data_IF_603492969273
#
_entry.id   IF_603492969273
#
_cell.length_a   1.000
_cell.length_b   1.000
_cell.length_c   1.000
_cell.angle_alpha   90.00
_cell.angle_beta   90.00
_cell.angle_gamma   90.00
#
_symmetry.space_group_name_H-M   'P 1'
#
loop_
_entity.id
_entity.type
_entity.pdbx_description
1 polymer ?
#
# COMPACT_ATOMS: atom_id res chain seq x y z
N UNK A 1 31.47 43.81 2.15
CA UNK A 1 30.80 45.09 1.47
C UNK A 1 30.12 44.87 0.61
N UNK A 2 28.58 44.94 0.86
CA UNK A 2 27.98 45.30 -0.05
C UNK A 2 27.15 47.13 -0.27
N UNK A 3 27.22 47.33 -1.38
CA UNK A 3 27.12 49.18 -1.32
C UNK A 3 25.41 49.21 -1.53
N UNK A 4 24.44 49.53 -1.08
CA UNK A 4 23.95 49.81 -0.84
C UNK A 4 23.16 51.31 -1.69
N UNK A 5 22.75 51.52 -2.85
CA UNK A 5 22.03 52.36 -3.90
C UNK A 5 21.18 52.87 -2.97
N UNK A 6 20.57 53.62 -2.26
CA UNK A 6 19.62 54.42 -1.75
C UNK A 6 18.89 55.08 -2.97
N UNK A 7 17.98 54.55 -3.23
CA UNK A 7 17.11 55.21 -4.68
C UNK A 7 15.86 55.92 -3.92
N UNK A 8 16.39 57.28 -3.87
CA UNK A 8 15.15 57.96 -3.28
C UNK A 8 13.72 57.87 -4.05
N UNK A 9 12.91 58.03 -3.72
CA UNK A 9 11.22 58.28 -4.29
C UNK A 9 10.86 59.76 -4.06
N UNK A 10 9.79 60.50 -4.61
CA UNK A 10 8.58 61.52 -4.29
C UNK A 10 7.58 60.87 -4.11
N UNK A 11 6.86 60.74 -2.88
CA UNK A 11 5.28 60.46 -3.48
C UNK A 11 4.69 62.22 -2.91
N UNK A 12 2.93 61.84 -3.67
CA UNK A 12 2.10 62.35 -3.50
C UNK A 12 0.77 62.60 -3.06
N UNK A 13 0.79 63.39 -2.22
CA UNK A 13 -0.32 62.89 -0.54
C UNK A 13 -1.60 63.37 -1.29
N UNK A 14 -2.71 62.37 -1.07
CA UNK A 14 -4.24 63.01 -1.28
C UNK A 14 -4.73 62.91 0.10
N UNK A 15 -5.43 63.88 0.70
CA UNK A 15 -6.27 63.88 1.69
C UNK A 15 -7.61 63.60 1.53
N UNK A 16 -8.02 62.30 2.31
CA UNK A 16 -9.55 61.66 1.76
C UNK A 16 -9.85 62.13 3.39
N UNK A 17 -11.43 62.54 3.23
CA UNK A 17 -12.39 63.14 3.83
C UNK A 17 -12.65 62.45 5.36
N UNK A 18 -12.23 61.48 5.60
CA UNK A 18 -11.50 61.05 7.08
C UNK A 18 -10.43 60.76 7.45
N UNK A 19 -9.97 62.07 8.41
CA UNK A 19 -8.34 62.24 8.36
C UNK A 19 -7.88 60.93 8.95
N UNK A 20 -7.41 60.37 7.86
CA UNK A 20 -6.31 59.28 8.73
C UNK A 20 -5.75 58.56 7.59
N UNK A 21 -5.75 58.55 6.32
CA UNK A 21 -5.58 57.78 5.26
C UNK A 21 -3.92 58.66 4.36
N UNK A 22 -2.47 58.34 4.33
CA UNK A 22 -1.91 58.98 3.42
C UNK A 22 -1.76 57.30 2.47
N UNK A 23 -1.82 57.83 0.68
CA UNK A 23 -1.68 56.85 -0.26
C UNK A 23 -0.85 57.02 -0.77
N UNK A 24 0.15 56.64 -0.60
CA UNK A 24 1.41 56.93 -1.55
C UNK A 24 1.87 56.12 -2.92
N UNK A 25 1.68 57.18 -4.17
CA UNK A 25 1.75 56.25 -5.23
C UNK A 25 3.29 56.17 -5.34
N UNK A 26 3.75 54.99 -5.14
CA UNK A 26 5.25 54.66 -5.69
C UNK A 26 5.60 54.15 -7.24
N UNK A 27 5.76 56.06 -7.95
CA UNK A 27 5.92 55.52 -9.50
C UNK A 27 7.64 55.50 -9.73
N UNK A 28 8.49 55.05 -10.62
CA UNK A 28 9.26 55.80 -10.79
C UNK A 28 9.00 57.17 -11.98
N UNK A 29 10.10 58.18 -11.56
CA UNK A 29 9.97 59.69 -12.23
C UNK A 29 10.05 59.39 -13.33
N UNK A 30 8.75 60.19 -14.25
CA UNK A 30 8.51 59.73 -15.99
C UNK A 30 8.32 58.58 -16.74
N UNK A 31 8.05 57.08 -15.77
CA UNK A 31 7.40 56.32 -16.36
C UNK A 31 5.93 55.73 -15.24
N UNK A 32 4.86 55.92 -15.59
CA UNK A 32 4.15 55.77 -14.92
C UNK A 32 3.41 53.56 -15.05
N UNK A 33 3.45 52.94 -14.71
CA UNK A 33 3.39 51.49 -15.23
C UNK A 33 1.67 51.25 -14.85
N UNK A 34 1.22 50.70 -15.54
CA UNK A 34 -0.43 50.83 -15.47
C UNK A 34 -0.57 49.55 -14.47
N UNK A 35 -1.50 49.09 -13.64
CA UNK A 35 -2.12 47.65 -12.82
C UNK A 35 -0.90 47.69 -11.69
N UNK A 36 -0.37 48.41 -11.08
CA UNK A 36 0.61 48.07 -9.80
C UNK A 36 -0.23 48.69 -8.76
N UNK A 37 -1.10 47.54 -8.12
CA UNK A 37 -1.71 47.91 -6.89
C UNK A 37 -0.72 48.93 -5.67
N UNK A 38 -1.95 49.60 -5.47
CA UNK A 38 -1.22 50.87 -4.34
C UNK A 38 -1.12 49.96 -2.91
N UNK A 39 0.59 50.40 -2.48
CA UNK A 39 1.13 49.45 -1.24
C UNK A 39 0.53 50.44 0.13
N UNK A 40 0.00 50.02 0.98
CA UNK A 40 -0.51 50.70 1.92
C UNK A 40 0.39 50.83 3.05
N UNK A 41 1.07 51.39 3.43
CA UNK A 41 2.79 51.65 4.22
C UNK A 41 2.15 52.20 5.51
N UNK A 42 1.13 52.29 5.91
CA UNK A 42 0.80 52.05 7.28
C UNK A 42 -0.27 53.25 8.10
N UNK A 43 -1.21 53.40 8.70
CA UNK A 43 -1.68 54.57 9.86
C UNK A 43 -0.85 55.08 10.52
N UNK A 44 -0.96 56.74 10.51
CA UNK A 44 0.13 57.49 11.32
C UNK A 44 -1.07 58.20 11.98
N UNK A 45 -0.64 58.65 13.20
CA UNK A 45 -1.16 59.35 14.19
C UNK A 45 -1.27 61.20 13.58
N UNK A 46 -2.95 61.77 13.75
CA UNK A 46 -3.21 62.65 13.39
C UNK A 46 -2.35 64.02 14.13
N UNK A 47 -0.82 64.29 13.70
CA UNK A 47 -0.47 65.64 14.02
C UNK A 47 0.61 66.04 12.99
N UNK A 48 0.19 66.63 11.59
CA UNK A 48 0.61 67.05 10.59
C UNK A 48 -0.05 68.34 10.15
N UNK A 49 1.00 69.69 9.98
CA UNK A 49 0.36 70.66 9.76
C UNK A 49 -0.04 71.01 8.39
N UNK A 50 -1.10 71.26 7.85
CA UNK A 50 -1.29 71.34 6.54
C UNK A 50 -0.77 72.13 5.56
N UNK A 51 0.54 73.01 6.03
CA UNK A 51 0.72 73.69 5.42
C UNK A 51 2.13 72.72 4.77
N UNK A 52 2.83 71.75 5.46
CA UNK A 52 4.35 71.14 4.93
C UNK A 52 3.67 70.23 3.77
N UNK A 53 3.80 70.76 2.88
CA UNK A 53 3.63 69.95 1.60
C UNK A 53 4.95 68.80 0.90
N UNK A 54 5.60 68.68 1.71
CA UNK A 54 7.12 67.70 1.84
C UNK A 54 7.24 66.69 2.91
N UNK A 55 6.74 65.37 3.22
CA UNK A 55 7.06 64.51 4.00
C UNK A 55 8.12 63.98 3.46
N UNK A 56 9.44 64.23 3.63
CA UNK A 56 10.48 63.25 3.47
C UNK A 56 10.49 61.63 4.18
N UNK A 57 9.97 60.86 4.03
CA UNK A 57 9.74 59.62 4.26
C UNK A 57 11.14 58.81 3.82
N UNK A 58 11.94 58.22 4.54
CA UNK A 58 12.86 57.49 4.91
C UNK A 58 11.97 56.36 5.04
N UNK A 59 11.37 55.65 3.90
CA UNK A 59 11.18 54.36 3.57
C UNK A 59 12.32 53.12 3.70
N UNK A 60 13.31 53.03 4.50
CA UNK A 60 14.17 51.60 4.49
C UNK A 60 13.31 50.51 3.91
N UNK A 61 12.76 50.83 2.40
CA UNK A 61 12.77 48.87 1.41
C UNK A 61 13.03 48.51 2.58
N UNK A 62 12.73 47.53 3.36
CA UNK A 62 13.45 46.60 3.59
C UNK A 62 13.13 45.34 2.31
N UNK A 63 13.85 44.90 1.62
CA UNK A 63 13.99 44.23 0.40
C UNK A 63 12.99 42.96 1.20
N UNK A 64 12.02 42.34 0.66
CA UNK A 64 11.20 41.48 1.32
C UNK A 64 12.91 40.06 1.22
N UNK A 65 13.00 39.85 2.40
CA UNK A 65 13.99 38.84 2.95
C UNK A 65 14.10 38.05 1.04
N UNK A 66 14.43 37.44 0.12
CA UNK A 66 14.66 36.60 -0.87
C UNK A 66 14.47 35.64 0.21
N UNK A 67 13.38 35.06 0.33
CA UNK A 67 12.96 33.75 1.13
C UNK A 67 13.82 32.49 0.46
N UNK A 68 15.08 32.23 0.86
CA UNK A 68 15.92 31.44 0.45
C UNK A 68 15.31 30.22 -0.37
N UNK A 69 14.99 30.38 -1.66
CA UNK A 69 15.09 29.68 -2.33
C UNK A 69 15.54 28.70 -2.83
N UNK A 70 16.47 28.78 -2.01
CA UNK A 70 17.89 27.15 -1.77
C UNK A 70 17.66 26.61 -1.13
N UNK A 71 16.57 26.58 -0.20
CA UNK A 71 15.75 25.30 0.52
C UNK A 71 15.29 24.16 -0.56
N UNK A 72 16.24 23.71 -0.56
CA UNK A 72 15.88 21.84 -0.65
C UNK A 72 15.17 21.29 0.19
N UNK A 73 14.09 21.01 -0.33
CA UNK A 73 13.14 20.75 0.44
C UNK A 73 13.81 19.33 1.21
N UNK A 74 14.09 19.39 2.51
CA UNK A 74 14.50 18.42 3.42
C UNK A 74 14.19 16.89 3.17
N UNK A 75 15.11 16.22 2.85
CA UNK A 75 15.01 14.52 1.68
C UNK A 75 14.54 13.93 2.81
N UNK A 76 13.42 13.74 2.92
CA UNK A 76 12.92 13.18 3.71
C UNK A 76 12.68 11.85 2.74
N UNK A 77 13.96 10.77 3.51
CA UNK A 77 14.04 9.09 2.47
C UNK A 77 12.80 8.51 2.50
N UNK A 78 12.61 7.85 1.95
CA UNK A 78 11.23 6.96 0.85
C UNK A 78 11.47 5.90 1.80
N UNK A 79 10.55 5.00 3.09
CA UNK A 79 11.29 3.75 3.38
C UNK A 79 10.68 3.27 2.59
N UNK A 80 11.17 1.88 3.13
CA UNK A 80 10.03 0.63 2.39
C UNK A 80 9.38 0.35 3.18
N UNK A 81 8.07 0.46 2.48
CA UNK A 81 6.61 -0.05 3.37
C UNK A 81 6.80 -0.94 3.86
N UNK A 82 6.30 -1.68 5.12
CA UNK A 82 5.88 -3.22 5.60
C UNK A 82 5.27 -3.87 5.09
N UNK A 83 5.69 -4.66 4.98
CA UNK A 83 4.38 -6.40 4.79
C UNK A 83 4.10 -6.64 6.01
N UNK A 84 2.68 -5.89 6.34
CA UNK A 84 1.88 -5.95 7.53
C UNK A 84 1.69 -7.58 7.86
N UNK A 85 1.02 -8.43 7.04
CA UNK A 85 0.48 -9.70 7.21
C UNK A 85 1.58 -10.40 7.64
N UNK A 86 3.01 -10.79 6.69
CA UNK A 86 4.02 -11.20 7.34
C UNK A 86 4.81 -10.69 8.75
N UNK A 87 4.75 -9.77 9.10
CA UNK A 87 4.68 -8.96 10.56
C UNK A 87 3.48 -9.21 11.57
N UNK A 88 2.56 -9.53 11.25
CA UNK A 88 1.55 -10.11 12.16
C UNK A 88 1.94 -11.75 12.61
N UNK A 89 2.24 -12.10 11.61
CA UNK A 89 2.55 -13.59 11.77
C UNK A 89 3.41 -14.05 12.09
N UNK A 90 4.98 -13.27 12.08
CA UNK A 90 6.20 -13.21 12.62
C UNK A 90 5.67 -13.11 14.54
N UNK A 91 4.33 -12.28 14.35
CA UNK A 91 4.15 -11.97 16.25
C UNK A 91 3.30 -12.70 16.62
N UNK A 92 2.78 -13.88 16.31
CA UNK A 92 1.95 -15.24 16.09
C UNK A 92 0.39 -14.75 16.42
N UNK A 93 0.42 -13.66 15.62
CA UNK A 93 -0.77 -12.89 15.35
C UNK A 93 -1.73 -13.63 13.98
N UNK A 94 -3.14 -13.74 14.22
CA UNK A 94 -3.88 -13.98 12.85
C UNK A 94 -3.68 -12.76 12.09
N UNK A 95 -3.56 -13.44 10.63
CA UNK A 95 -3.64 -12.87 9.29
C UNK A 95 -5.33 -12.91 8.99
N UNK A 96 -5.97 -11.87 8.44
CA UNK A 96 -7.44 -11.94 7.73
C UNK A 96 -7.22 -11.51 6.63
N UNK A 97 -7.05 -12.59 5.69
CA UNK A 97 -7.16 -12.08 4.15
C UNK A 97 -8.20 -12.75 3.39
N UNK A 98 -8.31 -11.01 2.58
CA UNK A 98 -9.89 -11.44 1.46
C UNK A 98 -9.44 -11.22 0.01
N UNK A 99 -10.36 -12.06 -0.58
CA UNK A 99 -10.47 -12.27 -2.45
C UNK A 99 -11.45 -11.43 -2.91
N UNK A 100 -11.66 -11.53 -4.03
CA UNK A 100 -12.64 -11.50 -4.92
C UNK A 100 -12.69 -9.52 -5.19
N UNK A 101 -11.58 -9.22 -4.69
CA UNK A 101 -11.65 -7.75 -5.32
C UNK A 101 -10.30 -7.72 -6.60
N UNK A 102 -10.97 -7.43 -7.49
CA UNK A 102 -10.44 -6.82 -8.77
C UNK A 102 -10.35 -6.16 -9.23
N UNK A 103 -10.71 -4.60 -8.67
CA UNK A 103 -10.80 -3.80 -9.08
C UNK A 103 -10.59 -2.37 -8.22
N UNK A 104 -9.00 -1.58 -8.25
CA UNK A 104 -8.99 -0.84 -7.21
C UNK A 104 -9.86 -0.20 -6.62
N UNK A 105 -11.37 0.26 -7.02
CA UNK A 105 -12.47 0.77 -6.26
C UNK A 105 -13.05 -0.72 -5.14
N UNK A 106 -12.96 -1.71 -5.72
CA UNK A 106 -13.43 -2.73 -4.88
C UNK A 106 -12.74 -2.53 -3.06
N UNK A 107 -11.04 -2.72 -3.77
CA UNK A 107 -10.58 -2.16 -2.49
C UNK A 107 -10.35 -1.41 -1.75
N UNK A 108 -10.75 0.16 -2.46
CA UNK A 108 -11.04 0.98 -1.29
C UNK A 108 -12.01 1.15 -0.54
N UNK A 109 -13.12 0.43 -0.99
CA UNK A 109 -14.61 0.10 -0.89
C UNK A 109 -14.38 -1.03 0.38
N UNK A 110 -13.64 -1.77 0.92
CA UNK A 110 -13.54 -2.91 1.41
C UNK A 110 -11.70 -2.30 2.26
N UNK A 111 -11.60 -1.37 2.06
CA UNK A 111 -10.36 -0.91 3.10
C UNK A 111 -10.70 -0.28 4.20
N UNK A 112 -11.74 -0.04 4.74
CA UNK A 112 -12.51 0.68 6.28
C UNK A 112 -12.72 -0.61 6.94
N UNK A 113 -13.17 -1.88 6.65
CA UNK A 113 -13.07 -2.72 6.67
C UNK A 113 -12.30 -3.93 7.61
N UNK A 114 -11.04 -3.34 7.34
CA UNK A 114 -9.85 -3.59 8.19
C UNK A 114 -9.36 -5.05 7.97
N UNK A 115 -9.28 -5.46 6.93
CA UNK A 115 -8.27 -6.38 6.47
C UNK A 115 -7.02 -6.47 6.71
N UNK A 116 -6.44 -7.58 6.51
CA UNK A 116 -4.59 -7.66 7.02
C UNK A 116 -4.16 -7.50 5.56
N UNK A 117 -4.61 -7.96 4.09
CA UNK A 117 -4.22 -8.31 3.63
C UNK A 117 -5.42 -8.05 2.33
N UNK A 118 -4.86 -8.45 0.75
CA UNK A 118 -6.05 -9.13 -0.45
C UNK A 118 -5.64 -10.13 -1.40
N UNK A 119 -5.92 -10.79 -1.44
CA UNK A 119 -5.42 -11.99 -2.50
C UNK A 119 -5.62 -11.24 -3.43
N UNK A 120 -4.96 -11.07 -4.71
CA UNK A 120 -5.13 -10.97 -6.10
C UNK A 120 -4.97 -11.94 -7.10
N UNK A 121 -6.16 -12.48 -7.62
CA UNK A 121 -6.05 -13.68 -8.08
C UNK A 121 -6.36 -13.66 -9.32
N UNK A 122 -5.04 -14.56 -9.72
CA UNK A 122 -4.20 -14.11 -11.00
C UNK A 122 -3.95 -16.14 -11.59
N UNK A 123 -4.58 -17.17 -10.65
CA UNK A 123 -4.62 -18.45 -11.41
C UNK A 123 -6.16 -18.50 -12.22
N UNK A 124 -7.05 -18.17 -11.75
CA UNK A 124 -8.72 -18.32 -12.00
C UNK A 124 -9.29 -17.37 -12.50
N UNK A 125 -8.64 -16.21 -12.03
CA UNK A 125 -9.36 -15.07 -11.73
C UNK A 125 -8.80 -13.35 -13.03
N UNK A 126 -9.26 -12.68 -13.13
CA UNK A 126 -9.18 -11.55 -14.27
C UNK A 126 -7.57 -10.86 -14.12
N UNK A 127 -7.39 -10.95 -12.77
CA UNK A 127 -5.65 -10.00 -12.26
C UNK A 127 -4.31 -10.74 -13.11
N UNK A 128 -4.52 -9.75 -14.07
CA UNK A 128 -2.56 -9.62 -14.92
C UNK A 128 -2.06 -8.33 -14.58
N UNK A 129 -0.48 -8.62 -15.01
CA UNK A 129 0.40 -7.56 -14.57
C UNK A 129 0.06 -6.61 -15.08
N UNK A 130 -0.94 -6.43 -15.83
CA UNK A 130 -1.24 -4.73 -15.29
C UNK A 130 -2.01 -3.93 -14.67
N UNK A 131 -2.98 -4.42 -13.88
CA UNK A 131 -3.89 -4.23 -12.82
C UNK A 131 -2.68 -4.18 -12.25
N UNK A 132 -2.12 -5.24 -11.50
CA UNK A 132 -0.83 -5.48 -9.82
C UNK A 132 -0.86 -3.60 -9.54
N UNK A 133 -0.32 -2.87 -10.61
CA UNK A 133 0.46 -1.75 -10.47
C UNK A 133 -0.88 -0.58 -10.07
N UNK A 134 -2.03 -0.72 -9.63
CA UNK A 134 -3.03 -0.03 -9.12
C UNK A 134 -3.88 -0.83 -8.22
N UNK A 135 -3.70 -2.30 -8.50
CA UNK A 135 -4.36 -2.69 -7.16
C UNK A 135 -3.82 -2.75 -6.18
N UNK A 136 -2.22 -2.90 -5.93
CA UNK A 136 -1.13 -2.74 -5.24
C UNK A 136 -1.17 -1.01 -4.50
N UNK A 137 -1.43 -0.07 -5.56
CA UNK A 137 -1.84 1.45 -4.93
C UNK A 137 -2.84 1.10 -3.78
N UNK A 138 -3.77 1.07 -4.35
CA UNK A 138 -5.25 0.73 -3.55
C UNK A 138 -4.61 0.08 -2.01
N UNK A 139 -4.18 -1.14 -1.69
CA UNK A 139 -3.70 -2.03 -0.39
C UNK A 139 -3.12 -0.87 -0.09
N UNK A 140 -1.97 -0.59 -0.52
CA UNK A 140 -1.43 0.51 0.46
C UNK A 140 -1.64 1.82 0.84
N UNK A 141 -2.50 1.99 0.69
CA UNK A 141 -3.62 3.53 0.97
C UNK A 141 -4.13 2.83 2.55
N UNK A 142 -4.69 1.79 2.29
CA UNK A 142 -5.25 1.16 3.42
C UNK A 142 -4.68 0.11 4.46
N UNK A 143 -3.07 0.27 4.05
CA UNK A 143 -2.24 -0.54 5.04
C UNK A 143 -2.34 -1.77 4.79
N UNK A 144 -3.32 -2.59 3.82
CA UNK A 144 -3.50 -3.91 3.46
C UNK A 144 -2.37 -4.39 2.88
N UNK A 145 -1.64 -5.60 3.04
CA UNK A 145 -0.71 -6.48 2.50
C UNK A 145 -1.29 -6.67 0.72
N UNK A 146 -0.46 -6.97 -0.52
CA UNK A 146 -0.95 -6.98 -1.59
C UNK A 146 -0.34 -8.97 -1.78
N UNK A 147 -1.48 -9.60 -2.16
CA UNK A 147 -0.26 -11.08 -2.47
C UNK A 147 -1.27 -11.45 -3.50
N UNK A 148 -0.48 -11.82 -4.25
CA UNK A 148 -0.55 -12.08 -5.58
C UNK A 148 -0.44 -13.84 -5.54
N UNK A 149 -1.47 -14.70 -6.06
CA UNK A 149 -1.99 -15.53 -6.75
C UNK A 149 -1.35 -15.95 -8.42
N UNK A 150 -0.07 -16.20 -8.59
CA UNK A 150 0.30 -16.72 -9.61
C UNK A 150 -0.27 -17.70 -10.57
N UNK A 151 0.37 -17.88 -11.58
CA UNK A 151 -0.79 -19.24 -12.13
C UNK A 151 0.34 -20.01 -12.64
N UNK A 152 1.63 -20.23 -12.15
CA UNK A 152 2.61 -20.89 -12.74
C UNK A 152 3.88 -20.74 -11.89
N UNK A 153 4.36 -22.00 -10.99
CA UNK A 153 5.68 -22.24 -10.32
C UNK A 153 7.16 -21.44 -10.98
N UNK A 154 6.68 -20.19 -11.98
CA UNK A 154 7.70 -19.97 -12.90
C UNK A 154 8.83 -18.26 -12.16
N UNK A 155 9.95 -18.60 -12.28
CA UNK A 155 10.50 -17.32 -11.40
C UNK A 155 10.52 -16.13 -12.15
N UNK A 156 10.03 -16.32 -13.17
CA UNK A 156 10.10 -15.17 -14.17
C UNK A 156 8.55 -14.68 -14.09
N UNK A 157 7.92 -14.93 -13.27
CA UNK A 157 6.60 -15.10 -12.94
C UNK A 157 6.46 -14.34 -11.40
N UNK A 158 6.99 -15.29 -11.16
CA UNK A 158 7.29 -14.31 -9.27
C UNK A 158 7.93 -12.87 -9.70
N UNK A 159 9.30 -12.72 -9.83
CA UNK A 159 10.15 -11.59 -9.69
C UNK A 159 9.31 -10.52 -10.36
N UNK A 160 8.22 -10.68 -11.03
CA UNK A 160 7.70 -9.83 -12.34
C UNK A 160 6.52 -9.31 -11.63
N UNK A 161 5.75 -10.10 -10.50
CA UNK A 161 4.76 -9.81 -10.00
C UNK A 161 5.00 -8.73 -8.64
N UNK A 162 6.21 -9.60 -8.56
CA UNK A 162 6.96 -8.33 -7.09
C UNK A 162 7.70 -7.42 -7.35
N UNK A 163 8.17 -6.87 -8.78
CA UNK A 163 8.45 -5.64 -9.53
C UNK A 163 7.53 -5.22 -9.58
N UNK A 164 6.47 -5.44 -9.87
CA UNK A 164 5.22 -4.62 -10.01
C UNK A 164 4.58 -3.82 -9.09
N UNK A 165 4.89 -4.99 -7.78
CA UNK A 165 4.35 -3.48 -6.24
C UNK A 165 3.93 -4.78 -5.46
N UNK A 166 3.50 -5.86 -5.59
CA UNK A 166 2.96 -7.06 -4.77
C UNK A 166 4.19 -7.38 -3.25
N UNK A 167 3.68 -7.81 -2.44
CA UNK A 167 4.41 -7.95 -1.24
C UNK A 167 4.26 -8.99 -0.87
N UNK A 168 3.61 -10.07 -1.27
CA UNK A 168 3.40 -11.68 -1.34
C UNK A 168 3.11 -12.35 -2.37
N UNK A 169 3.80 -13.47 -2.77
CA UNK A 169 3.49 -14.14 -4.02
C UNK A 169 2.49 -15.14 -3.08
N UNK A 170 1.40 -15.79 -3.77
CA UNK A 170 1.07 -17.48 -3.80
C UNK A 170 1.60 -18.31 -4.77
N UNK A 171 1.82 -19.21 -4.64
CA UNK A 171 2.25 -20.58 -5.72
C UNK A 171 1.41 -21.93 -5.62
N UNK A 172 0.25 -21.97 -6.94
CA UNK A 172 -0.55 -22.87 -6.38
C UNK A 172 0.34 -24.15 -6.85
N UNK A 173 -0.43 -25.55 -6.41
CA UNK A 173 0.25 -26.73 -7.16
C UNK A 173 1.59 -27.57 -6.50
N UNK A 174 2.22 -26.60 -4.78
CA UNK A 174 3.54 -27.02 -4.91
C UNK A 174 3.63 -28.87 -4.06
N UNK A 175 3.98 -29.35 -4.78
CA UNK A 175 3.93 -31.28 -4.31
C UNK A 175 4.99 -31.70 -3.86
N UNK A 176 6.51 -30.55 -4.30
CA UNK A 176 7.63 -31.51 -3.92
C UNK A 176 8.59 -30.43 -2.93
N UNK A 177 9.36 -31.08 -2.65
CA UNK A 177 10.35 -29.65 -1.62
C UNK A 177 11.31 -29.02 -2.77
N UNK A 178 11.15 -29.47 -4.19
CA UNK A 178 12.35 -28.74 -5.06
C UNK A 178 11.15 -27.72 -6.13
N UNK A 179 10.16 -28.04 -5.73
CA UNK A 179 9.19 -26.83 -5.87
C UNK A 179 9.09 -25.39 -5.44
N UNK A 180 9.01 -25.75 -3.97
CA UNK A 180 8.91 -25.23 -2.90
C UNK A 180 10.22 -24.56 -2.65
N UNK A 181 11.34 -24.79 -3.08
CA UNK A 181 12.74 -23.92 -2.80
C UNK A 181 12.46 -23.37 -3.92
N UNK A 182 11.90 -23.69 -5.61
CA UNK A 182 11.90 -22.57 -6.57
C UNK A 182 11.22 -21.60 -6.28
N UNK A 183 10.18 -21.22 -5.22
CA UNK A 183 9.94 -20.23 -4.81
C UNK A 183 10.74 -19.22 -4.51
N UNK A 184 11.36 -19.52 -3.52
CA UNK A 184 12.42 -18.78 -2.64
C UNK A 184 13.36 -18.97 -3.44
N UNK A 185 13.63 -19.45 -4.15
CA UNK A 185 14.83 -19.05 -5.45
C UNK A 185 14.23 -17.79 -6.29
N UNK A 186 13.04 -18.19 -6.73
CA UNK A 186 12.51 -17.31 -8.10
C UNK A 186 12.73 -15.71 -7.21
N UNK A 187 12.24 -15.57 -5.50
CA UNK A 187 11.22 -14.15 -5.14
C UNK A 187 12.69 -13.34 -3.94
N UNK A 188 13.38 -14.33 -3.75
CA UNK A 188 14.52 -13.90 -3.05
C UNK A 188 15.35 -13.06 -3.48
N UNK A 189 16.45 -11.89 -3.65
CA UNK A 189 17.69 -11.31 -3.77
C UNK A 189 18.55 -12.93 -3.15
N UNK A 190 19.76 -12.69 -4.00
CA UNK A 190 20.91 -13.13 -3.21
C UNK A 190 21.69 -12.50 -2.13
N UNK A 191 22.06 -13.37 -1.19
CA UNK A 191 22.94 -14.38 -1.41
C UNK A 191 21.57 -15.65 -1.06
N UNK A 192 19.94 -15.28 -0.80
CA UNK A 192 19.18 -16.26 -0.32
C UNK A 192 18.56 -16.91 -1.75
N UNK A 193 18.09 -16.29 -2.57
CA UNK A 193 17.93 -16.57 -3.55
C UNK A 193 18.62 -16.03 -4.75
N UNK A 194 17.78 -16.49 -5.93
CA UNK A 194 17.89 -15.87 -7.54
C UNK A 194 17.90 -15.01 -8.33
N UNK A 195 16.23 -14.16 -7.67
CA UNK A 195 15.56 -13.19 -8.02
C UNK A 195 16.41 -12.23 -9.06
N UNK A 196 15.87 -12.03 -10.52
CA UNK A 196 16.62 -11.17 -11.26
C UNK A 196 16.63 -9.55 -10.43
N UNK A 197 18.22 -9.03 -10.83
CA UNK A 197 18.25 -7.33 -10.47
C UNK A 197 17.30 -7.06 -10.91
N UNK A 198 16.01 -6.31 -10.50
CA UNK A 198 15.41 -4.99 -10.83
C UNK A 198 14.70 -4.45 -9.23
N UNK A 199 14.52 -3.24 -9.50
CA UNK A 199 13.70 -2.60 -8.25
C UNK A 199 12.73 -3.20 -8.65
N UNK A 200 11.20 -2.53 -7.70
CA UNK A 200 9.93 -2.96 -7.31
C UNK A 200 9.33 -1.41 -7.36
N UNK A 201 7.93 -1.40 -7.85
CA UNK A 201 6.95 -0.17 -7.41
C UNK A 201 7.03 0.04 -5.89
N UNK A 202 7.53 -0.39 -4.98
CA UNK A 202 7.44 -0.42 -3.17
C UNK A 202 8.77 -0.12 -3.53
N UNK A 203 9.96 -0.01 -4.33
CA UNK A 203 11.18 0.56 -4.03
C UNK A 203 11.67 1.82 -4.60
N UNK A 204 10.59 2.29 -5.43
CA UNK A 204 10.38 3.95 -6.04
C UNK A 204 11.31 4.93 -5.22
N UNK A 205 12.34 5.45 -5.06
CA UNK A 205 12.89 6.04 -4.06
C UNK A 205 13.43 5.73 -3.44
N UNK A 206 13.52 4.20 -2.44
CA UNK A 206 13.86 3.75 -1.68
C UNK A 206 15.65 3.25 -1.61
N UNK A 207 16.30 3.88 -1.01
CA UNK A 207 17.62 3.88 -1.26
C UNK A 207 18.41 2.55 -0.71
N UNK A 208 17.82 1.82 0.34
CA UNK A 208 17.90 0.65 0.62
C UNK A 208 16.77 -0.47 0.23
N UNK A 209 16.25 -0.56 -0.48
CA UNK A 209 15.41 -1.28 -1.53
C UNK A 209 15.88 -2.60 -1.27
N UNK A 210 17.27 -3.07 -1.94
CA UNK A 210 18.40 -4.13 -2.02
C UNK A 210 18.05 -5.15 -0.58
N UNK A 211 18.47 -4.11 -0.21
CA UNK A 211 18.77 -4.53 1.76
C UNK A 211 18.04 -5.18 2.69
N UNK A 212 16.89 -4.85 2.10
CA UNK A 212 15.47 -4.68 2.87
C UNK A 212 14.15 -5.71 2.55
N UNK A 213 14.21 -5.51 1.08
CA UNK A 213 13.44 -5.96 0.05
C UNK A 213 13.11 -7.97 0.74
N UNK A 214 14.46 -8.53 1.15
CA UNK A 214 13.96 -10.40 1.63
C UNK A 214 13.22 -10.11 2.64
N UNK A 215 13.13 -9.01 3.27
CA UNK A 215 12.49 -9.30 4.37
C UNK A 215 11.32 -8.95 4.65
N UNK A 216 10.58 -8.16 3.55
CA UNK A 216 9.57 -7.64 3.12
C UNK A 216 8.76 -8.46 2.24
N UNK A 217 9.47 -9.70 1.17
CA UNK A 217 8.74 -10.04 0.86
C UNK A 217 7.95 -11.74 1.18
N UNK A 218 6.89 -11.93 0.80
CA UNK A 218 6.06 -12.68 1.88
C UNK A 218 5.75 -14.21 0.78
N UNK A 219 6.28 -15.24 0.93
CA UNK A 219 5.47 -16.40 0.41
C UNK A 219 4.55 -17.66 0.87
N UNK A 220 3.71 -17.16 0.15
CA UNK A 220 2.61 -18.72 0.00
C UNK A 220 2.96 -19.94 -0.58
N UNK A 221 2.51 -21.19 -0.49
CA UNK A 221 2.55 -22.41 -0.98
C UNK A 221 1.52 -23.33 -0.79
N UNK A 222 0.42 -23.37 -1.95
CA UNK A 222 -0.73 -24.52 -2.05
C UNK A 222 0.02 -25.60 -1.62
N UNK A 223 -0.50 -26.42 -0.54
CA UNK A 223 -0.94 -27.65 -0.54
C UNK A 223 -1.94 -28.27 -0.88
N UNK A 224 -2.27 -28.56 -2.16
CA UNK A 224 -3.69 -28.47 -2.82
C UNK A 224 -3.68 -29.74 -3.28
N UNK A 225 -3.04 -30.60 -3.60
CA UNK A 225 -2.89 -31.88 -4.37
C UNK A 225 -2.53 -32.93 -3.14
N UNK A 226 -3.41 -34.09 -3.24
CA UNK A 226 -3.07 -35.42 -2.59
C UNK A 226 -0.97 -35.84 -2.27
N UNK A 227 -0.82 -35.27 -3.72
CA UNK A 227 0.71 -35.88 -3.62
C UNK A 227 1.49 -34.72 -2.51
N UNK A 228 1.13 -33.11 -2.61
CA UNK A 228 1.79 -32.17 -1.68
C UNK A 228 1.80 -33.06 -0.49
N UNK A 229 0.06 -33.25 0.48
CA UNK A 229 0.05 -34.19 1.31
C UNK A 229 1.07 -35.10 1.81
N UNK A 230 1.09 -35.77 1.03
CA UNK A 230 2.13 -36.93 1.11
C UNK A 230 3.85 -36.49 1.36
N UNK A 231 4.06 -35.34 0.95
CA UNK A 231 5.21 -34.86 0.68
C UNK A 231 5.57 -33.73 1.78
N UNK A 232 4.44 -33.51 2.25
CA UNK A 232 4.49 -32.62 3.54
C UNK A 232 5.35 -31.82 4.61
N UNK A 233 6.09 -33.32 4.98
CA UNK A 233 7.49 -33.39 5.65
C UNK A 233 8.55 -32.63 4.88
N UNK A 234 8.55 -32.71 3.85
CA UNK A 234 9.70 -32.50 3.05
C UNK A 234 10.00 -31.50 2.49
N UNK A 235 8.41 -30.96 2.21
CA UNK A 235 7.98 -29.36 1.89
C UNK A 235 8.19 -28.57 2.99
N UNK A 236 8.28 -29.22 4.29
CA UNK A 236 7.91 -28.13 5.39
C UNK A 236 9.58 -28.03 6.11
N UNK A 237 10.12 -28.54 5.59
CA UNK A 237 11.82 -28.31 5.71
C UNK A 237 12.44 -27.38 5.13
N UNK A 238 11.35 -26.43 4.12
CA UNK A 238 12.12 -25.30 3.28
C UNK A 238 12.35 -24.00 3.95
N UNK A 239 12.90 -23.21 4.08
CA UNK A 239 13.01 -22.18 5.19
C UNK A 239 12.45 -20.81 3.67
N UNK A 240 12.35 -19.52 4.69
CA UNK A 240 11.65 -18.51 3.65
C UNK A 240 10.56 -18.64 3.08
N UNK A 241 9.91 -19.82 3.85
CA UNK A 241 8.57 -19.99 2.76
C UNK A 241 7.46 -19.26 4.53
N UNK A 242 6.54 -18.46 4.48
CA UNK A 242 5.88 -17.60 5.18
C UNK A 242 4.33 -18.46 5.65
N UNK A 243 4.08 -18.94 4.43
CA UNK A 243 2.37 -19.82 4.85
C UNK A 243 2.50 -21.22 3.74
N UNK A 244 1.88 -22.35 4.82
CA UNK A 244 2.23 -23.61 4.12
C UNK A 244 0.44 -24.02 4.03
N UNK A 245 -0.25 -23.05 2.64
CA UNK A 245 -1.97 -23.34 2.46
C UNK A 245 -2.37 -24.53 1.97
N UNK A 246 -3.19 -24.89 2.91
CA UNK A 246 -4.18 -26.05 2.58
C UNK A 246 -5.72 -25.68 1.91
N UNK A 247 -5.46 -25.53 1.05
CA UNK A 247 -6.79 -25.31 -0.19
C UNK A 247 -7.56 -26.75 -0.63
N UNK A 248 -8.82 -26.29 0.12
CA UNK A 248 -9.71 -27.86 -0.22
C UNK A 248 -10.31 -28.10 -1.51
N UNK A 249 -10.40 -26.95 -2.28
CA UNK A 249 -11.54 -27.69 -3.63
C UNK A 249 -10.23 -28.47 -4.20
N UNK A 250 -9.25 -27.52 -4.59
CA UNK A 250 -7.88 -28.85 -5.52
C UNK A 250 -7.82 -30.15 -4.64
N UNK A 251 -7.62 -29.77 -3.28
CA UNK A 251 -7.70 -31.44 -2.39
C UNK A 251 -8.38 -32.26 -2.49
N UNK A 252 -9.69 -31.61 -2.79
CA UNK A 252 -10.86 -32.92 -2.85
C UNK A 252 -10.63 -33.47 -4.23
N UNK A 253 -10.08 -32.57 -5.26
CA UNK A 253 -10.10 -32.91 -6.89
C UNK A 253 -9.31 -34.03 -7.23
N UNK A 254 -7.98 -33.51 -6.67
CA UNK A 254 -6.78 -34.27 -6.46
C UNK A 254 -7.78 -35.90 -5.70
N UNK A 255 -7.84 -35.96 -5.01
CA UNK A 255 -8.56 -37.02 -4.24
C UNK A 255 -9.32 -37.73 -5.06
N UNK A 256 -9.97 -37.54 -6.27
CA UNK A 256 -11.09 -38.11 -6.96
C UNK A 256 -12.26 -37.80 -6.66
N UNK A 257 -12.84 -36.50 -5.49
CA UNK A 257 -13.51 -35.98 -5.06
C UNK A 257 -14.31 -34.64 -5.07
N UNK A 258 -14.05 -34.91 -5.93
CA UNK A 258 -14.41 -32.88 -6.83
C UNK A 258 -16.00 -32.59 -6.63
N UNK A 259 -15.70 -31.43 -5.67
CA UNK A 259 -17.27 -31.10 -5.44
C UNK A 259 -17.30 -30.96 -3.91
N UNK A 260 -16.79 -32.44 -3.41
CA UNK A 260 -17.22 -33.11 -2.30
C UNK A 260 -16.33 -32.50 -0.66
N UNK A 261 -16.34 -31.47 -1.01
CA UNK A 261 -15.68 -30.74 0.20
C UNK A 261 -16.00 -31.75 1.80
N UNK A 262 -17.46 -31.43 2.12
CA UNK A 262 -17.50 -31.98 2.97
C UNK A 262 -17.54 -33.48 3.42
N UNK A 263 -16.60 -34.33 2.44
CA UNK A 263 -16.40 -35.87 2.47
C UNK A 263 -15.51 -35.88 3.67
N UNK A 264 -15.92 -36.92 4.30
CA UNK A 264 -15.26 -37.38 5.68
C UNK A 264 -13.59 -37.37 5.38
N UNK A 265 -12.84 -38.02 4.28
CA UNK A 265 -11.58 -38.55 4.03
C UNK A 265 -11.08 -36.72 3.78
N UNK A 266 -11.63 -36.50 2.87
CA UNK A 266 -11.23 -34.69 2.38
C UNK A 266 -11.01 -33.78 3.77
N UNK A 267 -11.90 -34.08 4.73
CA UNK A 267 -12.11 -33.19 5.63
C UNK A 267 -10.61 -33.65 6.65
N UNK A 268 -10.76 -35.14 7.12
CA UNK A 268 -9.89 -35.63 7.56
C UNK A 268 -8.48 -35.34 7.22
N UNK A 269 -8.29 -35.46 5.66
CA UNK A 269 -6.76 -35.06 5.24
C UNK A 269 -6.18 -33.71 5.22
N UNK A 270 -7.28 -32.77 4.75
CA UNK A 270 -7.08 -31.35 5.33
C UNK A 270 -6.82 -31.06 6.60
N UNK A 271 -7.31 -30.94 7.12
CA UNK A 271 -7.55 -30.88 9.22
C UNK A 271 -5.98 -31.70 9.66
N UNK A 272 -5.91 -32.42 9.06
CA UNK A 272 -4.63 -33.71 9.14
C UNK A 272 -3.46 -32.88 8.96
N UNK A 273 -3.57 -32.68 7.25
CA UNK A 273 -2.18 -31.82 6.95
C UNK A 273 -2.02 -30.27 7.99
N UNK A 274 -3.25 -29.44 7.90
CA UNK A 274 -3.04 -28.39 8.34
C UNK A 274 -2.28 -28.78 10.27
N UNK A 275 -3.00 -29.27 10.81
CA UNK A 275 -2.62 -30.00 12.18
C UNK A 275 -1.35 -30.35 12.01
N UNK A 276 -0.17 -30.93 10.96
CA UNK A 276 1.25 -31.22 11.20
C UNK A 276 2.05 -30.44 10.43
N UNK A 277 1.05 -29.14 10.18
CA UNK A 277 1.95 -27.83 9.68
C UNK A 277 1.98 -27.17 11.00
N UNK A 278 1.57 -26.98 11.87
CA UNK A 278 1.26 -26.16 13.13
C UNK A 278 1.98 -27.23 14.15
N UNK A 279 2.24 -28.49 14.39
CA UNK A 279 2.70 -29.00 15.42
C UNK A 279 4.27 -29.31 15.37
N UNK A 280 4.75 -28.56 13.29
CA UNK A 280 6.43 -28.71 13.00
C UNK A 280 6.61 -27.59 12.99
N UNK A 281 5.69 -26.40 13.75
CA UNK A 281 6.19 -24.59 13.92
C UNK A 281 6.14 -24.25 12.96
N UNK A 282 5.65 -24.44 11.73
CA UNK A 282 5.36 -23.76 10.43
C UNK A 282 3.54 -22.79 10.65
N UNK A 283 3.53 -21.57 9.81
CA UNK A 283 2.41 -21.50 9.42
C UNK A 283 1.61 -21.79 8.99
N UNK A 284 0.32 -22.28 9.26
CA UNK A 284 -0.62 -23.21 8.20
C UNK A 284 -2.10 -22.05 8.01
N UNK A 285 -1.89 -21.55 6.84
CA UNK A 285 -3.21 -21.31 6.28
C UNK A 285 -4.16 -21.74 5.80
N UNK A 286 -5.60 -21.47 5.27
CA UNK A 286 -6.68 -22.56 4.74
C UNK A 286 -7.79 -21.10 4.54
N UNK A 287 -8.88 -21.51 3.38
CA UNK A 287 -9.86 -20.82 2.94
C UNK A 287 -10.49 -21.22 4.42
N UNK A 288 -11.73 -19.85 4.79
CA UNK A 288 -12.72 -20.45 5.90
C UNK A 288 -13.58 -19.43 5.68
N UNK A 289 -15.04 -19.97 6.06
CA UNK A 289 -16.06 -18.99 6.49
C UNK A 289 -16.48 -18.43 7.63
N UNK A 290 -17.29 -18.04 7.85
CA UNK A 290 -18.12 -16.99 9.27
C UNK A 290 -18.44 -18.22 9.87
N UNK A 291 -18.93 -19.61 10.07
CA UNK A 291 -19.26 -20.06 10.23
C UNK A 291 -18.33 -21.63 11.08
N UNK A 292 -16.53 -21.43 10.14
CA UNK A 292 -15.67 -22.34 10.48
C UNK A 292 -14.52 -21.67 10.83
N UNK A 293 -14.49 -20.29 10.84
CA UNK A 293 -12.98 -19.40 10.79
C UNK A 293 -12.42 -19.68 12.55
N UNK A 294 -13.74 -20.40 13.50
CA UNK A 294 -12.94 -20.13 14.78
C UNK A 294 -12.69 -21.71 14.95
N UNK A 295 -13.00 -22.82 14.28
CA UNK A 295 -12.75 -24.16 14.22
C UNK A 295 -11.08 -23.95 14.29
N UNK A 296 -10.65 -23.42 12.79
CA UNK A 296 -8.98 -23.22 11.97
C UNK A 296 -8.53 -22.57 13.00
N UNK A 297 -9.10 -21.73 13.27
CA UNK A 297 -7.96 -20.16 14.43
C UNK A 297 -7.75 -21.54 15.80
N UNK A 298 -8.60 -21.84 16.53
CA UNK A 298 -8.67 -22.77 17.76
C UNK A 298 -7.42 -23.91 17.18
N UNK A 299 -7.52 -24.74 16.08
CA UNK A 299 -6.54 -25.58 15.68
C UNK A 299 -5.02 -24.91 15.49
N UNK A 300 -5.07 -23.58 15.78
CA UNK A 300 -3.79 -23.09 15.23
C UNK A 300 -3.28 -22.48 13.98
N UNK A 301 -4.32 -22.22 13.51
CA UNK A 301 -3.94 -21.91 11.82
C UNK A 301 -4.15 -20.40 12.18
N UNK A 302 -3.16 -19.52 11.36
CA UNK A 302 -2.95 -17.94 11.19
C UNK A 302 -3.07 -17.02 10.54
N UNK A 303 -3.31 -17.89 9.39
CA UNK A 303 -3.53 -17.35 8.12
C UNK A 303 -4.61 -17.88 7.45
N UNK A 304 -5.60 -17.04 7.88
CA UNK A 304 -7.30 -17.81 7.39
C UNK A 304 -7.16 -16.20 6.17
N UNK A 305 -8.00 -17.12 5.25
CA UNK A 305 -8.60 -16.81 3.73
C UNK A 305 -9.94 -16.45 3.74
N UNK A 306 -11.02 -15.78 3.29
CA UNK A 306 -12.00 -16.17 2.80
C UNK A 306 -12.66 -14.93 1.26
N UNK A 307 -13.35 -14.86 1.04
CA UNK A 307 -13.65 -14.19 -0.01
C UNK A 307 -14.97 -13.61 0.26
N UNK A 308 -14.88 -12.28 -0.68
CA UNK A 308 -16.35 -11.29 -0.83
C UNK A 308 -17.55 -11.85 -1.22
N UNK A 309 -17.45 -13.14 -2.39
CA UNK A 309 -18.54 -13.30 -2.90
C UNK A 309 -19.74 -13.50 -1.80
N UNK A 310 -19.89 -14.76 -1.18
CA UNK A 310 -20.77 -15.39 -0.13
C UNK A 310 -21.42 -14.04 0.73
N UNK A 311 -20.59 -12.94 1.27
CA UNK A 311 -21.37 -12.04 1.72
C UNK A 311 -21.84 -11.33 1.06
N UNK A 312 -21.89 -10.95 -0.38
CA UNK A 312 -22.51 -10.35 -1.48
C UNK A 312 -24.08 -11.09 -1.51
N UNK A 313 -23.94 -12.14 -1.76
CA UNK A 313 -24.59 -13.51 -2.21
C UNK A 313 -25.70 -13.43 -0.98
N UNK A 314 -25.29 -13.60 0.69
CA UNK A 314 -25.88 -13.43 1.48
C UNK A 314 -26.61 -12.51 1.49
N UNK A 315 -26.15 -11.06 1.58
CA UNK A 315 -26.83 -9.66 1.74
C UNK A 315 -27.68 -9.39 0.55
N UNK A 316 -27.81 -10.05 -0.48
CA UNK A 316 -28.81 -9.67 -1.94
C UNK A 316 -29.61 -10.73 -1.50
N UNK A 317 -29.42 -11.58 -0.78
CA UNK A 317 -30.61 -12.99 -1.05
C UNK A 317 -31.44 -11.67 0.70
N UNK A 318 -30.43 -12.05 1.35
CA UNK A 318 -31.89 -10.82 2.70
C UNK A 318 -32.14 -9.86 2.05
N UNK A 319 -32.13 -9.13 1.43
CA UNK A 319 -32.53 -7.94 0.72
C UNK A 319 -33.61 -8.41 -0.27
N UNK A 320 -33.22 -9.34 -1.15
CA UNK A 320 -34.75 -10.15 -1.95
C UNK A 320 -35.60 -10.07 -1.27
N UNK A 321 -35.35 -11.14 -0.32
CA UNK A 321 -36.37 -11.72 0.86
C UNK A 321 -37.07 -11.00 2.12
N UNK A 322 -36.43 -9.85 2.21
CA UNK A 322 -37.34 -8.94 2.93
C UNK A 322 -38.07 -7.62 1.86
N UNK A 323 -37.68 -8.32 0.38
CA UNK A 323 -38.70 -7.25 -0.34
C UNK A 323 -39.95 -8.35 -0.82
N UNK A 324 -39.81 -9.58 -0.50
CA UNK A 324 -40.42 -10.43 -1.16
C UNK A 324 -40.71 -11.02 -2.13
N UNK A 325 -39.29 -11.08 -3.07
CA UNK A 325 -39.04 -11.62 -4.20
C UNK A 325 -38.18 -13.17 -3.99
N UNK A 326 -38.31 -14.29 -4.11
CA UNK A 326 -38.14 -15.47 -4.33
C UNK A 326 -36.88 -15.35 -5.73
#
# INVERSE_FOLDING_TARGET
MLNSQATRRVGHVHHGLDGDLVIVHLGRIGNPVPDVPPVIIGRFPATLNPKDHSVLIDAQVKQPETSNRDSHPEEHPVALRPNQAKHKLAAGETVCCVSGLTDPEDIDRFGPAGFDAVWLEGEHGPVDFRDIGDLTRACDLWGMTSIMRINQNEQAIVYRALDRGVQGIVVPHVNTKAEAENVVAGGKFSPVGQRGLFTSRQGYGVENYFDNANDQTMFIVLIEDIVAVNNLDEILEVDHIDVFFVAPSDLASSMGLIGQLDHPEVVATREGALKKIVESGRVAGTLTFNDDVNHYTDMGVRFVMTSSGPWIDAGAAAFKSAAGIS
#
